data_IF_320793859683
#
_entry.id   IF_320793859683
#
_cell.length_a   1.000
_cell.length_b   1.000
_cell.length_c   1.000
_cell.angle_alpha   90.00
_cell.angle_beta   90.00
_cell.angle_gamma   90.00
#
_symmetry.space_group_name_H-M   'P 1'
#
loop_
_entity.id
_entity.type
_entity.pdbx_description
1 polymer ?
#
# COMPACT_ATOMS: atom_id res chain seq x y z
N UNK A 1 -21.07 -13.59 5.56
CA UNK A 1 -19.81 -13.10 6.10
C UNK A 1 -18.46 -13.59 5.85
N UNK A 2 -18.59 -14.83 5.26
CA UNK A 2 -17.56 -15.35 4.90
C UNK A 2 -16.31 -14.68 3.88
N UNK A 3 -16.93 -14.05 3.00
CA UNK A 3 -15.99 -13.32 1.88
C UNK A 3 -15.13 -12.30 2.28
N UNK A 4 -15.25 -12.11 3.54
CA UNK A 4 -14.50 -10.33 3.80
C UNK A 4 -13.16 -10.43 4.28
N UNK A 5 -12.95 -12.54 4.65
CA UNK A 5 -11.09 -12.81 4.70
C UNK A 5 -10.42 -12.29 2.76
N UNK A 6 -11.30 -12.33 2.38
CA UNK A 6 -10.71 -12.03 0.96
C UNK A 6 -10.65 -11.27 -0.08
N UNK A 7 -10.92 -9.85 0.74
CA UNK A 7 -10.88 -8.76 0.27
C UNK A 7 -9.78 -8.22 0.06
N UNK A 8 -8.52 -8.08 1.26
CA UNK A 8 -7.18 -7.49 1.82
C UNK A 8 -6.43 -8.58 1.31
N UNK A 9 -5.00 -8.29 1.11
CA UNK A 9 -3.80 -9.14 0.94
C UNK A 9 -4.40 -10.20 0.18
N UNK A 10 -4.82 -10.48 -0.37
CA UNK A 10 -5.38 -11.71 -1.58
C UNK A 10 -5.22 -11.26 -2.98
N UNK A 11 -4.65 -12.01 -3.93
CA UNK A 11 -4.02 -11.64 -5.07
C UNK A 11 -4.45 -13.06 -5.67
N UNK A 12 -4.77 -13.13 -7.19
CA UNK A 12 -4.99 -13.77 -8.43
C UNK A 12 -3.47 -14.20 -8.55
N UNK A 13 -2.82 -15.27 -8.61
CA UNK A 13 -1.42 -16.04 -9.21
C UNK A 13 -1.98 -16.61 -10.74
N UNK A 14 -1.57 -16.09 -11.75
CA UNK A 14 -1.74 -17.25 -12.92
C UNK A 14 -0.60 -18.51 -12.79
N UNK A 15 -1.70 -19.73 -12.92
CA UNK A 15 -0.94 -20.55 -13.49
C UNK A 15 -1.17 -21.80 -14.19
N UNK A 16 -0.57 -22.71 -15.08
CA UNK A 16 -1.48 -23.95 -15.76
C UNK A 16 -1.92 -25.10 -14.97
N UNK A 17 -2.78 -25.68 -15.15
CA UNK A 17 -3.36 -25.65 -16.06
C UNK A 17 -4.77 -24.52 -15.25
N UNK A 18 -4.48 -24.48 -14.07
CA UNK A 18 -5.62 -22.78 -13.43
C UNK A 18 -5.06 -22.00 -12.85
N UNK A 19 -5.66 -21.11 -13.06
CA UNK A 19 -4.90 -19.93 -12.01
C UNK A 19 -5.44 -20.12 -10.18
N UNK A 20 -4.86 -20.27 -9.49
CA UNK A 20 -5.30 -19.73 -7.88
C UNK A 20 -5.32 -18.69 -7.29
N UNK A 21 -6.06 -18.10 -5.95
CA UNK A 21 -5.72 -17.67 -5.26
C UNK A 21 -4.86 -17.63 -4.13
N UNK A 22 -3.80 -16.72 -3.86
CA UNK A 22 -3.16 -16.37 -2.92
C UNK A 22 -3.55 -15.02 -1.86
N UNK A 23 -3.86 -15.45 -0.62
CA UNK A 23 -3.95 -14.97 0.53
C UNK A 23 -2.83 -14.53 1.53
N UNK A 24 -2.46 -13.32 1.42
CA UNK A 24 -0.98 -13.24 2.41
C UNK A 24 -1.71 -12.97 4.12
N UNK A 25 -0.22 -12.90 4.64
CA UNK A 25 -0.63 -12.90 6.19
C UNK A 25 -0.70 -10.83 6.74
N UNK A 26 -1.86 -10.34 6.87
CA UNK A 26 -1.91 -9.38 7.20
C UNK A 26 -1.04 -8.41 8.39
N UNK A 27 -0.78 -9.40 9.24
CA UNK A 27 0.54 -9.21 10.21
C UNK A 27 1.53 -8.97 9.41
N UNK A 28 1.96 -9.57 8.62
CA UNK A 28 3.40 -9.22 7.53
C UNK A 28 3.48 -8.56 6.01
N UNK A 29 1.94 -8.19 5.97
CA UNK A 29 1.90 -7.64 4.49
C UNK A 29 1.02 -6.13 4.88
N UNK A 30 1.64 -5.14 5.97
CA UNK A 30 1.18 -3.74 5.99
C UNK A 30 1.65 -2.65 5.03
N UNK A 31 1.24 -2.90 3.74
CA UNK A 31 1.65 -2.05 2.19
C UNK A 31 0.14 -2.13 1.50
N UNK A 32 0.45 -1.31 0.99
CA UNK A 32 -0.48 -0.91 -0.35
C UNK A 32 0.46 -0.92 -1.68
N UNK A 33 0.03 -1.20 -3.04
CA UNK A 33 0.56 -0.84 -3.93
C UNK A 33 -0.04 -0.02 -5.17
N UNK A 34 0.78 0.99 -4.90
CA UNK A 34 0.16 2.39 -5.61
C UNK A 34 0.84 2.27 -7.27
N UNK A 35 -0.49 2.49 -8.33
CA UNK A 35 0.04 2.22 -9.67
C UNK A 35 -0.16 3.70 -10.12
N UNK A 36 1.25 3.90 -10.94
CA UNK A 36 0.73 5.61 -11.59
C UNK A 36 2.06 5.80 -13.25
N UNK A 37 1.57 6.09 -13.74
CA UNK A 37 2.41 6.23 -15.36
C UNK A 37 3.10 5.19 -15.13
N UNK A 38 2.30 3.85 -15.09
CA UNK A 38 2.48 2.30 -15.62
C UNK A 38 4.18 1.82 -14.43
N UNK A 39 4.35 2.50 -13.12
CA UNK A 39 5.18 1.83 -12.36
C UNK A 39 4.37 1.88 -11.05
N UNK A 40 4.91 1.25 -10.32
CA UNK A 40 4.07 0.40 -9.36
C UNK A 40 4.88 0.77 -7.64
N UNK A 41 4.48 1.48 -7.24
CA UNK A 41 5.04 1.78 -5.26
C UNK A 41 4.67 1.21 -4.42
N UNK A 42 5.26 0.59 -3.61
CA UNK A 42 5.01 0.36 -2.04
C UNK A 42 5.21 1.05 -1.29
N UNK A 43 4.03 1.13 -1.17
CA UNK A 43 3.66 2.26 -0.03
C UNK A 43 3.13 1.47 1.59
N UNK A 44 4.25 1.46 2.69
CA UNK A 44 3.69 0.95 3.90
C UNK A 44 2.68 1.86 4.74
N UNK A 45 1.79 1.10 5.17
CA UNK A 45 0.81 1.54 5.94
C UNK A 45 0.42 1.87 7.25
N UNK A 46 2.25 1.00 7.67
CA UNK A 46 2.74 1.31 9.19
C UNK A 46 3.88 2.07 9.24
N UNK A 47 3.63 3.21 10.08
CA UNK A 47 5.26 3.37 10.32
C UNK A 47 5.59 3.35 11.94
N UNK A 48 6.86 2.27 11.78
CA UNK A 48 7.68 2.49 13.51
C UNK A 48 6.32 1.64 14.21
N UNK A 49 6.16 0.64 14.07
CA UNK A 49 5.13 -0.44 14.74
C UNK A 49 4.37 0.42 15.75
N UNK A 50 3.95 1.58 15.42
CA UNK A 50 2.77 2.06 16.31
C UNK A 50 1.63 2.62 15.61
N UNK A 51 0.80 1.88 15.88
CA UNK A 51 -0.99 2.53 15.54
C UNK A 51 -0.21 3.50 16.72
N UNK A 52 -0.76 4.73 15.64
CA UNK A 52 -0.56 5.90 16.41
C UNK A 52 -1.40 5.73 17.34
N UNK A 53 -1.76 5.49 18.58
CA UNK A 53 -2.41 5.38 19.66
C UNK A 53 -2.68 7.09 20.44
N UNK A 54 -4.04 7.17 20.58
CA UNK A 54 -4.11 8.86 21.36
C UNK A 54 -3.41 8.71 22.12
N UNK A 55 -3.00 7.72 22.83
CA UNK A 55 -2.28 7.39 24.36
C UNK A 55 -0.63 8.47 24.50
N UNK A 56 -0.28 8.14 23.20
CA UNK A 56 1.48 8.37 22.64
C UNK A 56 1.18 10.21 22.58
N UNK A 57 0.01 10.40 21.78
CA UNK A 57 -0.10 11.79 21.69
C UNK A 57 -0.09 12.90 22.96
N UNK A 58 -0.90 12.32 23.79
CA UNK A 58 -0.56 12.97 25.43
C UNK A 58 0.64 12.98 25.99
N UNK A 59 1.55 11.74 25.37
CA UNK A 59 2.87 11.84 26.26
C UNK A 59 3.88 13.04 25.75
N UNK A 60 3.65 13.40 24.74
CA UNK A 60 4.00 14.59 23.35
C UNK A 60 3.59 16.08 24.13
N UNK A 61 2.40 16.34 24.65
CA UNK A 61 1.76 16.81 24.95
C UNK A 61 2.43 17.66 26.06
N UNK A 62 3.30 17.18 27.24
CA UNK A 62 3.41 17.35 28.15
C UNK A 62 4.68 18.60 28.11
N UNK A 63 5.18 18.75 26.91
CA UNK A 63 6.44 19.39 26.60
C UNK A 63 6.16 20.37 26.37
N UNK A 64 5.12 20.25 25.39
CA UNK A 64 4.38 21.61 24.55
C UNK A 64 3.22 22.23 25.42
N UNK A 65 3.60 23.26 26.01
CA UNK A 65 2.45 24.09 26.82
C UNK A 65 1.00 24.46 25.86
N UNK A 66 0.17 24.17 26.74
CA UNK A 66 -1.56 24.68 26.66
C UNK A 66 -1.77 25.48 25.65
N UNK A 67 -1.84 24.36 24.37
CA UNK A 67 -3.13 24.75 23.52
C UNK A 67 -2.99 24.14 22.53
N UNK A 68 -3.53 22.57 22.32
CA UNK A 68 -3.56 21.86 21.28
C UNK A 68 -5.23 21.11 20.76
N UNK A 69 -6.20 21.61 20.29
CA UNK A 69 -7.31 21.33 19.79
C UNK A 69 -7.05 19.46 19.31
N UNK A 70 -8.10 19.63 19.40
CA UNK A 70 -8.23 18.12 18.79
C UNK A 70 -7.35 17.31 17.58
N UNK A 71 -7.39 18.85 16.33
CA UNK A 71 -7.84 18.81 15.04
C UNK A 71 -5.68 18.66 14.51
N UNK A 72 -4.56 18.86 15.39
CA UNK A 72 -3.44 18.96 15.24
C UNK A 72 -3.24 17.12 15.36
N UNK A 73 -3.98 16.23 15.81
CA UNK A 73 -3.32 14.88 15.47
C UNK A 73 -3.49 14.42 13.99
N UNK A 74 -4.66 14.71 13.48
CA UNK A 74 -5.52 14.28 12.63
C UNK A 74 -4.75 14.93 11.20
N UNK A 75 -4.30 16.12 10.89
CA UNK A 75 -3.43 16.87 10.55
C UNK A 75 -2.66 16.41 10.30
N UNK A 76 -1.36 15.75 11.19
CA UNK A 76 -0.59 15.62 11.14
C UNK A 76 0.00 14.34 10.46
N UNK A 77 -0.96 13.43 11.12
CA UNK A 77 -1.22 11.79 9.91
C UNK A 77 -2.13 12.13 8.50
N UNK A 78 -3.07 12.86 8.31
CA UNK A 78 -3.40 13.49 7.38
C UNK A 78 -1.93 14.15 6.10
N UNK A 79 -1.28 14.83 7.03
CA UNK A 79 0.10 15.50 5.91
C UNK A 79 0.96 14.36 5.66
N UNK A 80 1.16 13.36 6.27
CA UNK A 80 1.92 12.59 6.26
C UNK A 80 2.04 11.65 5.28
N UNK A 81 0.38 11.16 4.81
CA UNK A 81 -0.14 10.32 4.02
C UNK A 81 0.45 11.33 2.77
N UNK A 82 -0.25 12.51 2.81
CA UNK A 82 -0.37 13.44 1.65
C UNK A 82 0.67 13.76 0.88
N UNK A 83 2.31 13.49 1.98
CA UNK A 83 3.28 13.68 1.57
C UNK A 83 4.20 12.52 1.07
N UNK A 84 4.06 11.36 1.44
CA UNK A 84 3.91 9.98 0.68
C UNK A 84 3.50 10.21 -0.71
N UNK A 85 2.22 10.55 -0.80
CA UNK A 85 1.36 10.50 -2.08
C UNK A 85 2.44 11.38 -2.97
N UNK A 86 2.58 12.65 -2.48
CA UNK A 86 2.67 13.42 -3.50
C UNK A 86 4.44 13.15 -3.72
N UNK A 87 5.23 12.50 -2.99
CA UNK A 87 6.42 11.83 -3.34
C UNK A 87 6.28 11.18 -4.34
N UNK A 88 5.60 10.01 -4.41
CA UNK A 88 5.33 8.83 -5.45
C UNK A 88 4.86 9.86 -6.49
N UNK A 89 3.91 10.97 -6.53
CA UNK A 89 3.24 11.65 -8.16
C UNK A 89 4.75 12.47 -8.55
N UNK A 90 5.59 12.95 -8.03
CA UNK A 90 6.77 13.82 -8.17
C UNK A 90 7.93 12.57 -8.93
N UNK A 91 8.28 11.56 -8.20
CA UNK A 91 8.85 10.60 -9.03
C UNK A 91 8.33 10.02 -10.11
N UNK A 92 6.82 9.97 -10.15
CA UNK A 92 6.27 8.80 -11.43
C UNK A 92 6.21 9.96 -12.72
N UNK A 93 6.10 11.41 -12.27
CA UNK A 93 6.55 12.51 -13.57
C UNK A 93 8.12 12.31 -13.95
N UNK A 94 8.82 12.45 -13.44
CA UNK A 94 10.34 12.21 -13.81
C UNK A 94 11.02 10.62 -14.99
N UNK A 95 10.17 9.63 -14.93
CA UNK A 95 10.58 8.72 -14.95
C UNK A 95 9.62 7.70 -15.80
N UNK A 96 9.78 6.80 -16.98
CA UNK A 96 9.22 6.07 -17.44
C UNK A 96 9.86 4.72 -17.57
N UNK A 97 9.13 3.98 -17.14
CA UNK A 97 9.46 2.60 -16.57
C UNK A 97 8.49 1.63 -17.47
N UNK A 98 8.87 0.13 -18.01
CA UNK A 98 7.77 -0.46 -18.59
C UNK A 98 6.85 -1.04 -17.71
N UNK A 99 5.04 -0.82 -18.50
CA UNK A 99 4.25 -0.76 -18.00
C UNK A 99 3.92 -2.61 -17.95
N UNK A 100 4.58 -3.03 -16.83
CA UNK A 100 4.56 -4.63 -16.68
C UNK A 100 3.19 -5.19 -16.15
N UNK A 101 2.39 -3.99 -15.70
CA UNK A 101 1.14 -4.20 -15.47
C UNK A 101 0.33 -4.47 -16.17
N UNK A 102 0.23 -4.39 -17.65
CA UNK A 102 -0.53 -4.71 -19.06
C UNK A 102 -0.43 -6.36 -19.07
N UNK A 103 0.61 -7.06 -18.62
CA UNK A 103 0.42 -8.50 -18.59
C UNK A 103 -0.58 -9.51 -18.09
N UNK A 104 -1.14 -8.43 -17.17
CA UNK A 104 -2.12 -9.05 -16.20
C UNK A 104 -3.29 -8.84 -17.08
N UNK A 105 -4.18 -8.71 -17.87
CA UNK A 105 -4.82 -8.51 -19.09
C UNK A 105 -4.32 -9.24 -19.80
N UNK A 106 -3.51 -9.64 -20.11
CA UNK A 106 -3.27 -11.10 -21.42
C UNK A 106 -3.92 -11.86 -21.14
N UNK A 107 -3.94 -13.24 -22.59
CA UNK A 107 -5.00 -14.27 -22.33
C UNK A 107 -3.55 -15.12 -21.47
N UNK A 108 -4.89 -16.06 -20.20
CA UNK A 108 -4.16 -16.35 -18.93
C UNK A 108 -3.17 -16.87 -19.06
N UNK A 109 -3.07 -18.08 -20.34
CA UNK A 109 -1.97 -19.11 -20.68
C UNK A 109 -0.45 -18.37 -20.97
N UNK A 110 -0.44 -16.71 -21.42
CA UNK A 110 -0.06 -16.04 -22.00
C UNK A 110 1.08 -15.74 -20.84
N UNK A 111 -0.08 -15.06 -19.74
CA UNK A 111 0.36 -14.34 -18.62
C UNK A 111 0.91 -15.37 -17.72
N UNK A 112 0.32 -16.51 -17.72
CA UNK A 112 1.27 -17.81 -16.75
C UNK A 112 2.78 -17.44 -17.57
N UNK A 113 2.83 -17.83 -18.56
CA UNK A 113 4.21 -18.02 -19.25
C UNK A 113 5.38 -17.12 -18.90
N UNK A 114 4.81 -15.85 -18.78
CA UNK A 114 5.68 -14.66 -19.17
C UNK A 114 5.99 -14.51 -17.35
N UNK A 115 4.78 -14.87 -16.42
CA UNK A 115 5.13 -14.91 -14.64
C UNK A 115 5.85 -15.85 -14.08
N UNK A 116 6.20 -16.35 -15.22
CA UNK A 116 7.40 -17.85 -14.65
C UNK A 116 8.71 -17.41 -14.67
N UNK A 117 9.02 -16.70 -16.07
CA UNK A 117 10.05 -16.68 -16.52
C UNK A 117 10.61 -15.02 -15.86
N UNK A 118 9.89 -14.06 -14.50
CA UNK A 118 10.55 -12.80 -14.23
C UNK A 118 10.96 -13.34 -12.88
#
# INVERSE_FOLDING_TARGET
MDQYHRIFNTCRMPSKPADYQKTFDPAQNNHIVIMRHDQLYVMETWHEKKRLSTTDLETTNATIGRAWDYYEVIHVFFMFCNRQFANIIARADESEDPSIGVLTTENRDVWANVSIEQ
#
